data_IF_400331982828
#
_entry.id   IF_400331982828
#
_cell.length_a   1.000
_cell.length_b   1.000
_cell.length_c   1.000
_cell.angle_alpha   90.00
_cell.angle_beta   90.00
_cell.angle_gamma   90.00
#
_symmetry.space_group_name_H-M   'P 1'
#
loop_
_entity.id
_entity.type
_entity.pdbx_description
1 polymer ?
#
# COMPACT_ATOMS: atom_id res chain seq x y z
N UNK A 1 4.55 3.77 -33.42
CA UNK A 1 4.44 3.21 -31.79
C UNK A 1 4.54 4.27 -30.90
N UNK A 2 3.38 4.30 -30.37
CA UNK A 2 2.77 5.19 -29.22
C UNK A 2 3.36 4.93 -28.20
N UNK A 3 4.43 5.50 -27.16
CA UNK A 3 5.50 5.19 -26.15
C UNK A 3 4.55 5.34 -25.33
N UNK A 4 4.11 4.50 -24.68
CA UNK A 4 3.27 4.32 -23.13
C UNK A 4 3.67 5.40 -22.45
N UNK A 5 3.39 6.72 -22.24
CA UNK A 5 4.26 7.77 -21.28
C UNK A 5 3.52 7.23 -20.09
N UNK A 6 4.61 6.27 -19.22
CA UNK A 6 4.09 5.74 -17.70
C UNK A 6 3.56 7.29 -16.85
N UNK A 7 2.56 7.50 -16.43
CA UNK A 7 2.17 8.86 -15.61
C UNK A 7 1.94 8.41 -14.62
N UNK A 8 2.74 9.18 -13.67
CA UNK A 8 3.38 9.43 -12.37
C UNK A 8 1.78 9.13 -11.41
N UNK A 9 1.58 8.32 -10.41
CA UNK A 9 0.34 7.47 -9.64
C UNK A 9 -0.02 9.49 -8.86
N UNK A 10 -0.97 9.01 -8.84
CA UNK A 10 -1.87 10.73 -8.02
C UNK A 10 -2.31 10.38 -7.11
N UNK A 11 -2.57 9.07 -6.65
CA UNK A 11 -3.25 8.03 -5.46
C UNK A 11 -1.81 7.06 -4.89
N UNK A 12 -1.32 6.84 -3.44
CA UNK A 12 -0.93 6.29 -3.00
C UNK A 12 -2.04 5.68 -1.75
N UNK A 13 -2.10 4.10 -2.09
CA UNK A 13 -2.90 3.34 -1.18
C UNK A 13 -2.18 2.12 0.07
N UNK A 14 -2.01 2.61 0.61
CA UNK A 14 -1.28 1.52 1.83
C UNK A 14 -2.50 0.54 2.58
N UNK A 15 -2.06 -1.03 2.07
CA UNK A 15 -2.90 -1.49 2.84
C UNK A 15 -2.81 -2.23 3.95
N UNK A 16 -3.28 -2.45 4.93
CA UNK A 16 -3.83 -2.66 6.18
C UNK A 16 -5.44 -3.36 6.73
N UNK A 17 -5.29 -3.80 7.78
CA UNK A 17 -6.32 -3.93 8.71
C UNK A 17 -6.43 -2.88 9.70
N UNK A 18 -8.35 -2.30 9.73
CA UNK A 18 -8.02 -1.48 10.86
C UNK A 18 -7.96 -2.03 12.30
N UNK A 19 -7.93 -1.07 13.12
CA UNK A 19 -7.75 -1.83 14.63
C UNK A 19 -6.54 -1.59 15.16
N UNK A 20 -6.55 -1.69 16.80
CA UNK A 20 -5.22 -1.48 17.32
C UNK A 20 -4.54 -2.76 17.26
N UNK A 21 -4.98 -3.79 17.31
CA UNK A 21 -4.95 -5.08 17.31
C UNK A 21 -3.71 -5.63 16.22
N UNK A 22 -4.26 -4.89 15.03
CA UNK A 22 -3.46 -4.85 14.18
C UNK A 22 -2.30 -4.06 13.84
N UNK A 23 -2.02 -3.08 14.37
CA UNK A 23 -0.97 -1.99 14.51
C UNK A 23 0.94 -2.92 14.78
N UNK A 24 1.49 -2.10 13.32
CA UNK A 24 2.75 -2.44 13.82
C UNK A 24 3.18 -4.18 13.29
N UNK A 25 1.58 -4.88 12.63
CA UNK A 25 1.68 -6.59 11.84
C UNK A 25 2.55 -5.77 10.69
N UNK A 26 3.34 -7.23 10.28
CA UNK A 26 3.80 -7.11 9.08
C UNK A 26 2.46 -6.63 7.12
N UNK A 27 1.47 -7.49 7.94
CA UNK A 27 0.35 -7.25 6.98
C UNK A 27 0.02 -5.33 6.93
N UNK A 28 0.21 -4.67 7.91
CA UNK A 28 -0.05 -3.18 8.01
C UNK A 28 1.48 -2.52 7.28
N UNK A 29 1.88 -3.18 6.59
CA UNK A 29 3.57 -2.25 6.63
C UNK A 29 2.97 -1.42 5.54
N UNK A 30 1.77 -1.60 4.75
CA UNK A 30 0.79 -0.64 3.51
C UNK A 30 0.80 0.57 4.46
N UNK A 31 0.40 0.62 5.52
CA UNK A 31 -0.27 1.83 6.24
C UNK A 31 1.42 2.95 7.02
N UNK A 32 1.88 1.89 7.48
CA UNK A 32 3.09 2.41 8.56
C UNK A 32 3.72 3.29 6.97
N UNK A 33 4.13 2.45 5.92
CA UNK A 33 5.02 3.23 5.11
C UNK A 33 4.29 4.64 4.46
N UNK A 34 2.98 4.78 4.57
CA UNK A 34 1.81 5.43 4.03
C UNK A 34 2.72 7.16 5.70
N UNK A 35 2.37 6.18 6.68
CA UNK A 35 2.61 7.02 7.52
C UNK A 35 3.97 7.92 7.45
N UNK A 36 5.17 7.07 7.30
CA UNK A 36 6.61 7.53 6.87
C UNK A 36 6.38 8.74 5.80
N UNK A 37 5.83 8.26 4.51
CA UNK A 37 5.29 9.40 3.63
C UNK A 37 5.33 10.76 4.00
N UNK A 38 4.21 10.52 4.83
CA UNK A 38 3.44 11.42 4.99
C UNK A 38 4.36 12.60 6.60
N UNK A 39 5.19 11.82 7.19
CA UNK A 39 5.99 12.94 7.84
C UNK A 39 7.16 13.23 7.24
N UNK A 40 7.62 12.14 5.98
CA UNK A 40 8.69 13.21 5.16
C UNK A 40 8.30 14.28 4.81
N UNK A 41 7.45 14.22 3.91
CA UNK A 41 6.91 15.58 3.12
C UNK A 41 6.04 16.06 3.58
N UNK A 42 5.72 16.07 5.17
CA UNK A 42 5.20 17.47 5.44
C UNK A 42 3.43 17.12 5.83
N UNK A 43 2.97 16.41 5.36
CA UNK A 43 1.22 15.67 4.98
C UNK A 43 0.69 16.16 5.74
N UNK A 44 -0.86 16.64 5.89
CA UNK A 44 -1.49 16.87 6.68
C UNK A 44 -2.23 15.34 7.52
N UNK A 45 -2.73 15.89 8.28
CA UNK A 45 -3.22 14.51 9.30
C UNK A 45 -4.49 14.01 8.29
N UNK A 46 -4.28 12.28 8.36
CA UNK A 46 -5.40 12.03 7.88
C UNK A 46 -6.64 12.05 8.11
N UNK A 47 -7.75 12.77 7.45
CA UNK A 47 -8.90 12.79 7.97
C UNK A 47 -9.76 11.45 7.33
N UNK A 48 -10.53 11.21 8.29
CA UNK A 48 -11.94 10.45 8.03
C UNK A 48 -12.69 10.78 6.75
N UNK A 49 -12.76 10.09 5.52
CA UNK A 49 -13.60 9.73 4.88
C UNK A 49 -14.56 8.87 4.80
N UNK A 50 -15.59 8.52 5.37
CA UNK A 50 -16.83 7.82 5.59
C UNK A 50 -17.03 7.33 4.47
N UNK A 51 -17.64 8.02 3.77
CA UNK A 51 -18.18 7.61 1.94
C UNK A 51 -16.81 7.30 0.82
N UNK A 52 -15.48 6.99 1.18
CA UNK A 52 -14.31 6.41 0.66
C UNK A 52 -14.13 5.25 1.22
N UNK A 53 -14.46 4.84 2.78
CA UNK A 53 -14.10 3.79 3.46
C UNK A 53 -12.69 3.77 3.84
N UNK A 54 -12.28 4.91 4.49
CA UNK A 54 -10.86 5.06 4.42
C UNK A 54 -10.64 6.22 5.15
N UNK A 55 -8.98 6.85 5.32
CA UNK A 55 -8.80 8.28 5.80
C UNK A 55 -8.05 8.62 4.55
N UNK A 56 -7.70 9.77 4.68
CA UNK A 56 -7.34 11.06 3.64
C UNK A 56 -6.58 11.53 3.72
N UNK A 57 -5.04 11.85 3.06
CA UNK A 57 -4.42 13.03 3.43
C UNK A 57 -3.86 13.70 2.24
N UNK A 58 -4.02 14.95 1.82
CA UNK A 58 -3.81 15.19 0.62
C UNK A 58 -2.28 16.13 0.66
N UNK A 59 -1.40 15.09 0.31
CA UNK A 59 0.03 15.55 0.18
C UNK A 59 0.71 16.43 -0.94
N UNK A 60 1.91 16.75 -0.91
CA UNK A 60 2.65 17.41 -1.84
C UNK A 60 4.18 16.83 -1.88
N UNK A 61 4.25 15.78 -3.21
CA UNK A 61 5.60 15.56 -3.55
C UNK A 61 6.72 16.24 -4.23
N UNK A 62 7.36 17.12 -3.96
CA UNK A 62 8.31 17.81 -5.11
C UNK A 62 6.97 19.12 -5.96
N UNK A 63 6.33 19.50 -5.46
CA UNK A 63 5.04 20.43 -6.15
C UNK A 63 4.12 19.82 -7.08
N UNK A 64 4.39 18.16 -6.98
CA UNK A 64 3.23 17.63 -7.16
C UNK A 64 2.41 17.21 -6.49
N UNK A 65 0.82 17.52 -6.55
CA UNK A 65 -0.40 17.09 -5.53
C UNK A 65 -0.44 15.58 -5.78
N UNK A 66 -0.49 14.94 -4.58
CA UNK A 66 -0.69 13.12 -4.20
C UNK A 66 -1.91 13.53 -3.38
N UNK A 67 -2.37 12.45 -3.48
CA UNK A 67 -3.32 11.76 -2.01
C UNK A 67 -2.66 10.32 -1.66
N UNK A 68 -2.90 10.51 -0.12
CA UNK A 68 -2.45 9.38 0.45
C UNK A 68 -3.74 8.84 0.63
N UNK A 69 -4.02 7.58 1.21
CA UNK A 69 -4.94 6.91 1.22
C UNK A 69 -5.28 5.65 2.16
N UNK A 70 -6.10 5.36 3.44
CA UNK A 70 -5.90 4.37 4.12
C UNK A 70 -7.45 3.65 4.17
N UNK A 71 -7.40 2.16 3.94
CA UNK A 71 -9.08 2.04 3.95
C UNK A 71 -9.50 1.69 5.15
N UNK A 72 -10.27 1.64 5.71
CA UNK A 72 -11.11 1.16 7.08
C UNK A 72 -11.66 -0.15 6.91
N UNK A 73 -11.54 -0.90 5.65
CA UNK A 73 -11.82 -2.13 5.17
C UNK A 73 -11.03 -3.08 5.70
N UNK A 74 -11.49 -3.84 6.30
CA UNK A 74 -10.46 -5.74 6.35
C UNK A 74 -9.60 -5.86 5.04
N UNK A 75 -8.13 -6.33 5.38
CA UNK A 75 -7.53 -6.57 4.19
C UNK A 75 -8.52 -7.29 2.56
N UNK A 76 -9.26 -8.49 3.34
CA UNK A 76 -10.28 -8.81 2.29
C UNK A 76 -10.87 -8.37 1.40
N UNK A 77 -11.42 -7.21 1.84
CA UNK A 77 -12.38 -6.26 1.15
C UNK A 77 -11.84 -4.75 0.88
N UNK A 78 -10.13 -5.03 1.01
CA UNK A 78 -9.70 -3.52 0.61
C UNK A 78 -10.33 -3.54 -1.31
N UNK A 79 -10.63 -3.94 -1.86
CA UNK A 79 -11.03 -3.73 -3.40
C UNK A 79 -12.54 -3.16 -3.38
N UNK A 80 -13.49 -3.19 -2.31
CA UNK A 80 -14.65 -1.86 -2.38
C UNK A 80 -13.91 -0.77 -1.96
N UNK A 81 -13.35 -0.18 -0.66
CA UNK A 81 -12.65 0.87 -0.46
C UNK A 81 -12.20 1.38 -2.11
N UNK A 82 -10.95 0.62 -2.77
CA UNK A 82 -10.41 1.32 -4.17
C UNK A 82 -11.45 1.39 -5.23
N UNK A 83 -12.64 0.48 -4.81
CA UNK A 83 -13.30 0.99 -6.28
C UNK A 83 -14.34 2.27 -6.03
N UNK A 84 -14.58 2.35 -4.68
CA UNK A 84 -15.49 3.53 -3.99
C UNK A 84 -14.36 4.67 -4.63
N UNK A 85 -13.39 4.91 -4.40
CA UNK A 85 -11.56 5.48 -4.67
C UNK A 85 -11.79 6.22 -5.64
N UNK A 86 -12.04 4.82 -6.91
CA UNK A 86 -12.03 4.96 -8.49
C UNK A 86 -13.00 5.82 -8.75
N UNK A 87 -14.49 5.59 -8.58
CA UNK A 87 -15.13 5.71 -8.85
C UNK A 87 -15.78 7.58 -8.32
N UNK A 88 -15.11 7.75 -7.07
CA UNK A 88 -15.34 8.94 -6.49
C UNK A 88 -14.64 10.18 -7.59
N UNK A 89 -13.39 9.88 -7.39
CA UNK A 89 -12.47 10.91 -8.08
C UNK A 89 -12.18 10.47 -9.69
N UNK A 90 -12.95 9.65 -10.53
CA UNK A 90 -13.03 9.20 -11.90
C UNK A 90 -11.83 9.38 -12.30
N UNK A 91 -10.68 8.48 -11.92
CA UNK A 91 -9.44 8.29 -11.55
C UNK A 91 -9.27 6.75 -12.69
N UNK A 92 -8.25 6.41 -13.65
CA UNK A 92 -7.84 5.66 -14.21
C UNK A 92 -6.75 4.61 -13.67
N UNK A 93 -6.75 3.32 -13.21
CA UNK A 93 -6.23 2.45 -12.47
C UNK A 93 -4.89 2.79 -12.61
N UNK A 94 -3.82 2.79 -13.49
CA UNK A 94 -2.75 3.68 -13.82
C UNK A 94 -2.73 4.89 -13.09
N UNK A 95 -3.26 5.12 -12.24
CA UNK A 95 -3.11 6.21 -11.91
C UNK A 95 -3.12 6.03 -10.14
N UNK A 96 -2.59 4.88 -9.73
CA UNK A 96 -2.87 4.45 -8.56
C UNK A 96 -1.82 3.42 -8.18
N UNK A 97 -1.11 3.39 -6.94
CA UNK A 97 -0.07 2.70 -6.24
C UNK A 97 -0.32 2.21 -5.15
N UNK A 98 -0.16 1.22 -5.02
CA UNK A 98 -1.03 -0.12 -3.80
C UNK A 98 0.59 -0.10 -2.98
N UNK A 99 0.77 -0.17 -1.64
CA UNK A 99 1.94 -0.35 -0.77
C UNK A 99 1.02 -1.69 -0.39
N UNK A 100 1.85 -2.56 0.03
CA UNK A 100 1.52 -3.47 0.33
C UNK A 100 2.66 -4.63 0.88
N UNK A 101 2.62 -5.54 2.05
CA UNK A 101 3.88 -6.64 2.25
C UNK A 101 3.86 -7.38 1.67
N UNK A 102 5.07 -7.87 1.27
CA UNK A 102 5.28 -9.18 0.29
C UNK A 102 6.19 -10.50 0.57
N UNK A 103 5.56 -11.32 0.56
CA UNK A 103 6.47 -12.74 1.77
C UNK A 103 7.44 -12.67 0.65
N UNK A 104 7.81 -12.61 -0.47
CA UNK A 104 9.32 -12.93 -1.51
C UNK A 104 10.02 -12.04 -1.40
N UNK A 105 10.06 -11.09 -0.98
CA UNK A 105 11.02 -10.29 -0.76
C UNK A 105 11.51 -10.16 0.80
N UNK A 106 12.97 -9.77 1.05
CA UNK A 106 13.49 -9.74 1.69
C UNK A 106 13.36 -8.52 2.82
N UNK A 107 13.06 -8.92 4.40
CA UNK A 107 12.44 -7.37 4.97
C UNK A 107 13.70 -6.42 4.56
N UNK A 108 12.96 -4.92 4.49
CA UNK A 108 13.79 -3.89 4.55
C UNK A 108 13.87 -3.72 2.76
N UNK A 109 13.48 -4.43 2.12
CA UNK A 109 13.55 -4.38 0.54
C UNK A 109 12.40 -3.91 0.13
N UNK A 110 12.44 -2.92 -0.93
CA UNK A 110 11.27 -2.53 -1.63
C UNK A 110 11.53 -2.65 -3.14
N UNK A 111 10.36 -2.74 -3.93
CA UNK A 111 10.07 -2.96 -5.07
C UNK A 111 9.07 -1.98 -5.74
N UNK A 112 9.32 -1.77 -6.69
CA UNK A 112 7.99 -1.03 -7.86
C UNK A 112 7.78 -2.19 -8.70
N UNK A 113 6.45 -2.67 -9.10
CA UNK A 113 5.84 -2.76 -9.98
C UNK A 113 4.36 -2.28 -10.56
N UNK A 114 4.56 -2.89 -12.02
CA UNK A 114 3.18 -2.33 -12.71
C UNK A 114 2.52 -3.85 -13.02
N UNK A 115 1.25 -3.73 -12.83
CA UNK A 115 0.94 -4.79 -13.17
C UNK A 115 0.87 -5.95 -12.27
N UNK A 116 0.35 -7.28 -12.87
CA UNK A 116 0.29 -8.73 -12.47
C UNK A 116 -0.56 -9.32 -11.25
N UNK A 117 -0.53 -10.80 -11.01
CA UNK A 117 -1.11 -11.42 -10.33
C UNK A 117 -1.14 -10.63 -8.75
N UNK A 118 -2.21 -11.64 -8.18
CA UNK A 118 -2.08 -11.22 -6.27
C UNK A 118 -1.13 -11.69 -5.98
N UNK A 119 -0.19 -12.86 -5.56
CA UNK A 119 0.83 -13.78 -4.45
C UNK A 119 0.33 -14.23 -3.76
N UNK A 120 -1.97 -14.74 -3.81
CA UNK A 120 -1.61 -15.17 -2.51
C UNK A 120 -2.33 -14.04 -1.68
N UNK A 121 -2.13 -12.96 -1.91
CA UNK A 121 -2.39 -11.77 -0.87
C UNK A 121 -3.72 -11.74 -1.12
N UNK A 122 -4.59 -11.34 -0.08
CA UNK A 122 -5.72 -11.38 -0.07
C UNK A 122 -5.99 -9.97 -0.65
N UNK A 123 -5.35 -8.36 0.20
CA UNK A 123 -5.89 -7.73 -0.13
C UNK A 123 -6.00 -7.48 -1.47
N UNK A 124 -4.47 -7.19 -2.05
CA UNK A 124 -4.82 -7.47 -3.85
C UNK A 124 -5.40 -8.61 -4.57
N UNK A 125 -5.88 -9.24 -3.56
CA UNK A 125 -6.97 -10.38 -4.81
C UNK A 125 -8.36 -9.74 -4.64
N UNK A 126 -8.72 -9.10 -3.84
CA UNK A 126 -9.84 -8.10 -3.16
C UNK A 126 -10.09 -7.04 -4.57
N UNK A 127 -8.98 -6.36 -4.79
CA UNK A 127 -8.53 -5.17 -5.29
C UNK A 127 -8.80 -5.49 -6.95
N UNK A 128 -7.97 -6.95 -7.38
CA UNK A 128 -7.72 -7.65 -8.43
C UNK A 128 -9.61 -8.02 -9.27
N UNK A 129 -10.11 -8.46 -8.58
CA UNK A 129 -11.58 -9.23 -8.60
C UNK A 129 -12.14 -7.66 -8.96
N UNK A 130 -12.28 -6.71 -8.36
CA UNK A 130 -12.93 -5.87 -8.50
C UNK A 130 -12.94 -4.41 -9.42
N UNK A 131 -11.35 -4.51 -9.50
CA UNK A 131 -11.10 -3.14 -10.07
C UNK A 131 -9.88 -3.72 -11.11
N UNK A 132 -9.37 -4.76 -11.29
CA UNK A 132 -8.58 -5.48 -12.48
C UNK A 132 -6.83 -4.97 -11.53
N UNK A 133 -5.94 -5.57 -12.76
CA UNK A 133 -4.63 -5.51 -12.18
C UNK A 133 -3.50 -4.66 -12.46
N UNK A 134 -3.93 -3.55 -13.39
CA UNK A 134 -3.45 -2.43 -14.23
C UNK A 134 -2.65 -1.17 -13.45
N UNK A 135 -2.03 -1.31 -12.14
CA UNK A 135 -1.87 -0.72 -11.38
C UNK A 135 -0.39 -0.94 -10.87
N UNK A 136 -0.34 0.66 -10.50
CA UNK A 136 1.23 0.27 -9.75
C UNK A 136 1.19 -0.07 -8.38
N UNK A 137 2.60 -0.65 -7.97
CA UNK A 137 2.42 -1.49 -6.52
C UNK A 137 4.13 -0.82 -5.91
N UNK A 138 3.72 -0.53 -4.57
CA UNK A 138 5.31 -0.60 -3.71
C UNK A 138 5.25 -1.98 -3.33
N UNK A 139 5.77 -3.26 -3.33
CA UNK A 139 6.00 -4.55 -3.13
C UNK A 139 6.67 -4.39 -1.46
N UNK A 140 6.86 -4.06 -0.19
CA UNK A 140 7.53 -4.15 0.72
C UNK A 140 8.14 -5.63 1.19
N UNK A 141 8.93 -5.48 1.36
CA UNK A 141 9.83 -7.19 1.93
C UNK A 141 9.59 -7.17 3.37
N UNK A 142 8.79 -8.65 3.20
CA UNK A 142 8.25 -8.63 5.11
C UNK A 142 8.89 -10.68 5.37
N UNK A 143 9.65 -10.83 4.11
CA UNK A 143 9.95 -12.10 4.60
C UNK A 143 9.33 -13.17 4.66
N UNK A 144 9.57 -14.61 4.44
CA UNK A 144 9.26 -15.68 4.43
C UNK A 144 9.22 -16.47 6.13
N UNK A 145 7.71 -16.79 6.47
CA UNK A 145 7.44 -17.74 6.99
C UNK A 145 8.67 -18.81 7.49
N UNK A 146 9.17 -19.53 8.37
CA UNK A 146 9.53 -20.63 8.21
C UNK A 146 8.70 -22.06 8.45
N UNK A 147 6.97 -21.50 8.96
CA UNK A 147 6.13 -22.12 8.92
C UNK A 147 5.47 -22.40 7.65
N UNK A 148 4.64 -23.48 7.76
CA UNK A 148 3.39 -22.94 6.34
C UNK A 148 2.17 -22.11 7.16
N UNK A 149 2.08 -21.51 7.91
CA UNK A 149 1.13 -20.79 8.78
C UNK A 149 1.30 -19.29 8.47
N UNK A 150 1.28 -19.12 7.36
CA UNK A 150 1.06 -17.35 6.69
C UNK A 150 0.41 -16.66 7.19
N UNK A 151 -0.78 -16.68 7.46
CA UNK A 151 -2.22 -16.46 8.05
C UNK A 151 -1.07 -15.18 9.15
N UNK A 152 -1.00 -16.29 10.07
CA UNK A 152 -0.41 -15.60 11.75
C UNK A 152 0.83 -15.06 11.28
N UNK A 153 1.37 -15.19 10.93
CA UNK A 153 2.78 -14.69 10.19
C UNK A 153 2.62 -13.37 9.88
N UNK A 154 1.53 -12.83 8.72
CA UNK A 154 1.07 -11.79 8.50
C UNK A 154 0.84 -11.02 9.35
N UNK A 155 -0.18 -11.42 10.27
CA UNK A 155 -0.96 -10.50 10.90
C UNK A 155 0.49 -10.96 12.32
N UNK A 156 1.21 -11.03 12.85
CA UNK A 156 2.19 -10.64 14.12
C UNK A 156 3.34 -9.67 13.47
N UNK A 157 3.52 -9.23 14.60
CA UNK A 157 4.29 -7.97 14.69
C UNK A 157 5.60 -8.92 14.51
N UNK A 158 6.66 -7.65 13.26
CA UNK A 158 8.10 -8.57 12.87
C UNK A 158 8.88 -8.10 14.23
N UNK A 159 10.00 -9.21 14.33
CA UNK A 159 11.14 -8.86 15.45
C UNK A 159 11.43 -7.83 15.64
N UNK A 160 11.80 -7.26 16.56
CA UNK A 160 13.18 -5.98 16.95
C UNK A 160 13.99 -6.19 15.71
N UNK A 161 14.90 -7.32 15.34
CA UNK A 161 15.71 -7.14 14.08
C UNK A 161 14.96 -6.52 13.07
N UNK A 162 14.14 -7.51 12.89
CA UNK A 162 13.17 -7.33 11.31
C UNK A 162 13.08 -5.46 11.33
N UNK A 163 12.16 -4.97 12.56
CA UNK A 163 12.20 -3.27 12.73
C UNK A 163 13.39 -2.55 12.27
N UNK A 164 14.95 -2.85 12.76
CA UNK A 164 15.74 -2.07 12.27
C UNK A 164 16.23 -2.23 11.03
N UNK A 165 15.62 -3.21 10.49
CA UNK A 165 16.01 -2.79 8.75
C UNK A 165 14.50 -1.94 7.89
N UNK A 166 13.63 -2.07 9.11
CA UNK A 166 12.48 -0.95 7.93
C UNK A 166 13.55 0.45 8.09
N UNK A 167 14.22 0.82 8.00
CA UNK A 167 14.76 2.66 7.70
C UNK A 167 14.81 2.14 6.08
N UNK A 168 13.41 2.19 5.29
CA UNK A 168 13.64 1.68 4.02
C UNK A 168 14.34 3.34 3.43
N UNK A 169 15.61 3.62 3.04
CA UNK A 169 16.12 3.99 2.31
C UNK A 169 15.36 3.66 0.94
N UNK A 170 14.61 4.97 0.23
CA UNK A 170 13.71 4.88 -0.67
C UNK A 170 15.05 5.14 -1.84
N UNK A 171 15.01 4.41 -2.84
CA UNK A 171 16.15 4.85 -3.84
C UNK A 171 16.38 6.23 -4.16
N UNK A 172 17.39 6.76 -3.70
CA UNK A 172 17.87 8.50 -3.88
C UNK A 172 18.13 8.98 -5.67
N UNK A 173 17.63 8.19 -6.58
CA UNK A 173 17.64 8.54 -7.82
C UNK A 173 17.05 7.79 -8.79
N UNK A 174 15.78 8.26 -9.37
CA UNK A 174 15.52 7.81 -10.70
C UNK A 174 16.68 7.27 -11.61
#
# INVERSE_FOLDING_TARGET
>A
MTSTQISFPKIFIGLGNPGEKYNGSRHNVGYHFLDLLAEKYKAPVFKSESKLFGSLSKASFEGRKVLLFKSSKYMNQSGESIRRFIDYYKLSLDRICIIHDDLDLDCGTAKIKFDGGHGGHNGLRSIIHLCGSAFFRIRIGVGHPQTKDVINYVLSKPSTEAVSYTHLTLPTKA
#
